data_IF_986097456712
#
_entry.id   IF_986097456712
#
_cell.length_a   1.000
_cell.length_b   1.000
_cell.length_c   1.000
_cell.angle_alpha   90.00
_cell.angle_beta   90.00
_cell.angle_gamma   90.00
#
_symmetry.space_group_name_H-M   'P 1'
#
loop_
_entity.id
_entity.type
_entity.pdbx_description
1 polymer ?
#
# COMPACT_ATOMS: atom_id res chain seq x y z
N UNK A 1 -9.55 8.82 7.32
CA UNK A 1 -8.83 8.60 9.08
C UNK A 1 -7.26 8.39 9.01
N UNK A 2 -7.25 7.26 8.26
CA UNK A 2 -5.85 6.80 9.02
C UNK A 2 -4.53 7.72 8.74
N UNK A 3 -4.70 8.22 7.40
CA UNK A 3 -3.72 9.06 6.95
C UNK A 3 -3.23 10.50 7.69
N UNK A 4 -4.86 10.68 8.23
CA UNK A 4 -4.70 11.70 8.75
C UNK A 4 -3.88 11.70 10.46
N UNK A 5 -4.33 10.65 11.01
CA UNK A 5 -3.97 10.13 11.57
C UNK A 5 -2.29 10.05 12.24
N UNK A 6 -1.68 9.27 11.08
CA UNK A 6 -0.43 9.07 10.68
C UNK A 6 0.65 10.36 10.73
N UNK A 7 -0.11 11.58 9.72
CA UNK A 7 0.44 12.78 9.62
C UNK A 7 0.37 13.28 10.98
N UNK A 8 -0.93 13.35 11.70
CA UNK A 8 -0.68 14.13 12.93
C UNK A 8 0.35 13.09 13.59
N UNK A 9 0.55 12.17 14.39
CA UNK A 9 1.53 11.49 14.62
C UNK A 9 2.66 11.47 14.62
N UNK A 10 3.49 12.34 13.63
CA UNK A 10 4.40 11.73 12.61
C UNK A 10 5.99 12.03 13.65
N UNK A 11 5.79 12.53 14.64
CA UNK A 11 6.62 12.70 15.54
C UNK A 11 7.06 11.54 16.50
N UNK A 12 6.49 10.06 16.22
CA UNK A 12 6.79 9.10 16.32
C UNK A 12 7.70 8.09 16.36
N UNK A 13 8.84 7.52 16.41
CA UNK A 13 9.37 7.51 16.12
C UNK A 13 9.71 6.41 15.50
N UNK A 14 8.76 5.14 15.54
CA UNK A 14 8.29 3.71 14.79
C UNK A 14 7.78 4.38 13.23
N UNK A 15 6.72 5.21 13.28
CA UNK A 15 6.68 6.03 11.87
C UNK A 15 7.09 6.69 11.15
N UNK A 16 8.17 6.91 12.35
CA UNK A 16 9.42 8.31 11.40
C UNK A 16 10.20 7.21 10.65
N UNK A 17 10.03 5.94 11.24
CA UNK A 17 11.01 4.80 10.05
C UNK A 17 10.47 4.23 8.60
N UNK A 18 9.51 4.72 9.05
CA UNK A 18 8.60 4.02 7.85
C UNK A 18 8.40 4.52 6.44
N UNK A 19 9.20 6.09 5.91
CA UNK A 19 8.73 6.78 5.47
C UNK A 19 7.48 7.65 4.91
N UNK A 20 7.00 8.43 6.01
CA UNK A 20 5.56 8.95 5.88
C UNK A 20 5.60 9.44 4.43
N UNK A 21 6.05 10.36 3.64
CA UNK A 21 5.88 11.04 2.34
C UNK A 21 5.87 9.59 1.11
N UNK A 22 6.67 8.21 1.08
CA UNK A 22 6.50 7.22 0.94
C UNK A 22 5.16 6.50 1.27
N UNK A 23 4.49 6.14 2.21
CA UNK A 23 3.34 6.20 2.88
C UNK A 23 2.31 6.55 2.32
N UNK A 24 1.69 7.89 1.83
CA UNK A 24 0.89 8.63 1.71
C UNK A 24 1.34 9.01 -0.06
N UNK A 25 2.16 8.35 -0.84
CA UNK A 25 2.60 8.07 -2.53
C UNK A 25 1.67 6.87 -2.39
N UNK A 26 1.83 6.10 -1.63
CA UNK A 26 1.60 4.95 -1.85
C UNK A 26 0.16 4.71 -1.56
N UNK A 27 -0.48 5.34 -0.74
CA UNK A 27 -2.43 5.48 -0.75
C UNK A 27 -2.48 6.77 -1.89
N UNK A 28 -1.97 7.33 -2.01
CA UNK A 28 -2.44 8.20 -3.51
C UNK A 28 -2.65 7.28 -4.81
N UNK A 29 -1.51 6.50 -5.16
CA UNK A 29 -1.55 5.71 -6.13
C UNK A 29 -2.57 4.96 -5.90
N UNK A 30 -2.92 4.04 -4.70
CA UNK A 30 -3.69 3.13 -4.70
C UNK A 30 -5.31 3.71 -5.32
N UNK A 31 -5.49 4.96 -4.80
CA UNK A 31 -6.83 6.12 -4.99
C UNK A 31 -6.80 6.00 -6.30
N UNK A 32 -5.94 6.56 -7.40
CA UNK A 32 -5.44 7.14 -8.51
C UNK A 32 -6.27 5.41 -9.43
N UNK A 33 -5.64 4.24 -8.51
CA UNK A 33 -5.28 2.84 -9.47
C UNK A 33 -7.57 2.37 -9.38
N UNK A 34 -7.95 2.94 -7.91
CA UNK A 34 -9.49 2.66 -8.04
C UNK A 34 -10.30 3.67 -8.80
N UNK A 35 -9.79 4.90 -8.88
CA UNK A 35 -10.62 5.82 -9.60
C UNK A 35 -10.46 5.52 -11.08
N UNK A 36 -9.25 4.94 -11.44
CA UNK A 36 -9.20 4.74 -12.95
C UNK A 36 -10.47 3.37 -13.64
N UNK A 37 -10.43 3.03 -12.90
CA UNK A 37 -12.06 1.98 -12.62
C UNK A 37 -12.86 2.34 -12.47
N UNK A 38 -13.59 3.26 -11.98
CA UNK A 38 -14.46 3.29 -11.85
C UNK A 38 -14.93 4.71 -13.06
N UNK A 39 -13.87 5.56 -12.92
CA UNK A 39 -14.13 6.27 -14.50
C UNK A 39 -14.26 5.18 -15.33
N UNK A 40 -14.19 3.93 -15.84
CA UNK A 40 -14.32 3.40 -16.64
C UNK A 40 -15.79 2.86 -17.14
N UNK A 41 -16.76 2.32 -15.76
CA UNK A 41 -17.56 1.94 -15.10
C UNK A 41 -18.06 2.87 -15.48
N UNK A 42 -18.59 4.61 -15.49
CA UNK A 42 -19.18 5.43 -15.80
C UNK A 42 -18.93 5.57 -17.22
N UNK A 43 -17.93 5.35 -18.14
CA UNK A 43 -18.16 5.24 -19.74
C UNK A 43 -18.66 4.59 -20.26
N UNK A 44 -18.96 3.48 -19.28
CA UNK A 44 -20.30 1.93 -20.00
C UNK A 44 -21.52 2.70 -19.88
N UNK A 45 -21.72 3.26 -19.53
CA UNK A 45 -23.04 4.12 -19.28
C UNK A 45 -23.46 4.63 -20.32
N UNK A 46 -24.41 4.35 -21.70
CA UNK A 46 -24.34 4.91 -23.01
C UNK A 46 -25.12 6.67 -22.87
N UNK A 47 -25.51 6.67 -21.99
CA UNK A 47 -26.53 8.08 -21.62
C UNK A 47 -25.47 9.31 -21.06
N UNK A 48 -24.00 8.90 -20.67
CA UNK A 48 -23.50 9.93 -20.00
C UNK A 48 -22.28 10.65 -20.36
N UNK A 49 -21.82 10.07 -21.75
CA UNK A 49 -20.25 10.03 -22.60
C UNK A 49 -20.28 9.43 -23.72
N UNK A 50 -20.30 10.44 -24.14
CA UNK A 50 -19.71 9.84 -26.16
C UNK A 50 -18.39 9.56 -26.07
N UNK A 51 -17.75 8.55 -25.89
CA UNK A 51 -16.33 7.47 -25.23
C UNK A 51 -15.58 8.17 -26.47
N UNK A 52 -14.76 9.20 -25.95
CA UNK A 52 -13.70 9.62 -26.89
C UNK A 52 -12.15 8.81 -26.72
N UNK A 53 -11.75 8.75 -27.29
CA UNK A 53 -10.80 7.73 -27.53
C UNK A 53 -9.59 8.35 -26.10
N UNK A 54 -9.33 9.75 -26.77
CA UNK A 54 -8.29 10.27 -25.68
C UNK A 54 -8.88 9.89 -24.41
N UNK A 55 -10.14 9.98 -24.04
CA UNK A 55 -10.21 9.87 -22.25
C UNK A 55 -10.36 8.47 -22.01
N UNK A 56 -10.01 7.34 -22.82
CA UNK A 56 -10.03 6.01 -22.57
C UNK A 56 -8.64 6.22 -22.30
N UNK A 57 -7.67 6.97 -23.25
CA UNK A 57 -6.24 6.96 -22.95
C UNK A 57 -5.30 7.36 -21.65
N UNK A 58 -6.14 8.37 -21.46
CA UNK A 58 -5.71 9.19 -20.15
C UNK A 58 -6.97 7.85 -18.96
N UNK A 59 -7.82 7.89 -18.66
CA UNK A 59 -8.20 6.81 -17.62
C UNK A 59 -7.60 5.58 -17.81
N UNK A 60 -7.59 5.01 -18.75
CA UNK A 60 -6.79 3.18 -18.66
C UNK A 60 -5.82 3.46 -18.51
N UNK A 61 -4.97 4.17 -19.68
CA UNK A 61 -3.55 3.91 -19.63
C UNK A 61 -2.49 4.86 -18.40
N UNK A 62 -2.92 6.70 -18.54
CA UNK A 62 -2.63 7.43 -17.37
C UNK A 62 -2.77 6.92 -15.78
N UNK A 63 -4.12 6.99 -16.07
CA UNK A 63 -4.66 6.81 -14.58
C UNK A 63 -4.58 5.79 -13.51
N UNK A 64 -5.30 4.57 -14.71
CA UNK A 64 -5.41 3.25 -13.97
C UNK A 64 -3.87 2.63 -13.93
N UNK A 65 -3.39 2.45 -15.05
CA UNK A 65 -1.74 1.69 -15.21
C UNK A 65 -1.22 2.55 -15.02
N UNK A 66 -0.52 3.55 -15.28
CA UNK A 66 0.91 4.36 -14.53
C UNK A 66 0.93 4.78 -13.57
N UNK A 67 -0.10 6.17 -13.16
CA UNK A 67 -0.17 6.31 -11.93
C UNK A 67 -0.87 5.31 -10.57
N UNK A 68 -1.62 4.61 -10.94
CA UNK A 68 -2.37 3.57 -10.57
C UNK A 68 -1.68 2.27 -10.15
N UNK A 69 -1.50 1.13 -10.77
CA UNK A 69 -0.67 0.17 -10.48
C UNK A 69 0.57 0.02 -10.77
N UNK A 70 1.23 0.19 -11.73
CA UNK A 70 2.55 0.45 -11.39
C UNK A 70 3.12 1.41 -10.93
N UNK A 71 2.47 2.54 -10.71
CA UNK A 71 3.12 2.97 -9.16
C UNK A 71 3.18 2.90 -8.03
N UNK A 72 1.96 2.04 -7.36
CA UNK A 72 1.66 0.92 -6.19
C UNK A 72 2.93 -0.15 -6.15
N UNK A 73 3.41 -0.95 -7.35
CA UNK A 73 4.19 -1.99 -7.52
C UNK A 73 5.24 -1.46 -6.91
N UNK A 74 6.17 -0.24 -7.81
CA UNK A 74 7.45 0.48 -7.63
C UNK A 74 7.31 0.81 -6.23
N UNK A 75 6.46 1.64 -5.44
CA UNK A 75 6.59 2.16 -4.57
C UNK A 75 6.73 0.92 -3.44
N UNK A 76 6.33 -0.50 -4.04
CA UNK A 76 6.42 -1.43 -2.64
C UNK A 76 8.18 -1.89 -2.88
N UNK A 77 8.84 -2.37 -4.54
CA UNK A 77 10.09 -2.10 -4.51
C UNK A 77 11.04 -1.46 -3.96
N UNK A 78 10.68 -0.07 -4.16
CA UNK A 78 11.36 1.11 -3.99
C UNK A 78 11.51 1.02 -2.13
N UNK A 79 10.14 0.64 -1.36
CA UNK A 79 10.05 0.60 -0.02
C UNK A 79 11.17 -1.09 0.57
N UNK A 80 10.85 -1.62 -0.03
CA UNK A 80 11.67 -2.72 0.32
C UNK A 80 13.17 -2.73 -0.41
N UNK A 81 13.58 -1.66 -1.12
CA UNK A 81 15.16 -1.67 -1.47
C UNK A 81 15.76 -0.85 -0.70
N UNK A 82 14.39 0.02 0.18
CA UNK A 82 15.28 1.16 1.54
C UNK A 82 15.26 0.04 2.84
N UNK A 83 14.60 -0.89 2.67
CA UNK A 83 14.70 -1.57 4.07
C UNK A 83 16.07 -2.23 4.27
N UNK A 84 16.16 -2.80 3.27
CA UNK A 84 17.52 -3.44 2.59
C UNK A 84 19.00 -2.57 2.54
N UNK A 85 18.68 -1.47 2.19
CA UNK A 85 19.26 -0.43 2.29
C UNK A 85 20.04 -0.18 3.84
N UNK A 86 18.49 -0.26 4.76
CA UNK A 86 19.38 0.43 6.08
C UNK A 86 19.50 -0.82 7.11
N UNK A 87 18.73 -1.97 6.79
CA UNK A 87 18.94 -3.14 8.04
C UNK A 87 20.60 -3.79 7.58
N UNK A 88 20.65 -4.30 6.18
CA UNK A 88 21.82 -5.01 5.45
C UNK A 88 22.99 -4.12 5.16
N UNK A 89 22.26 -3.16 4.24
CA UNK A 89 23.76 -2.36 3.90
C UNK A 89 24.00 -1.30 4.97
N UNK A 90 23.49 -0.95 5.65
CA UNK A 90 23.97 0.00 6.78
C UNK A 90 23.83 1.45 6.27
N UNK A 91 22.76 2.03 5.01
CA UNK A 91 23.09 3.16 4.73
C UNK A 91 21.90 3.56 5.34
N UNK A 92 21.95 5.28 5.31
CA UNK A 92 21.04 5.98 5.76
C UNK A 92 20.33 6.31 3.83
N UNK A 93 18.98 5.78 3.88
CA UNK A 93 18.02 6.12 2.73
C UNK A 93 18.06 7.33 2.70
N UNK A 94 18.89 8.63 2.51
CA UNK A 94 18.85 9.95 2.93
C UNK A 94 19.46 10.18 1.57
N UNK A 95 19.03 11.57 0.76
CA UNK A 95 19.44 12.26 -0.62
C UNK A 95 19.50 11.32 -1.52
N UNK A 96 20.60 11.16 -2.95
CA UNK A 96 20.77 10.75 -3.76
C UNK A 96 19.93 9.48 -4.15
N UNK A 97 20.15 8.57 -2.89
CA UNK A 97 20.07 6.89 -3.09
C UNK A 97 18.56 6.90 -2.81
N UNK A 98 17.61 7.94 -2.77
CA UNK A 98 16.00 7.81 -2.58
C UNK A 98 15.76 8.79 -4.01
N UNK A 99 16.41 9.43 -4.57
CA UNK A 99 16.06 10.01 -6.00
C UNK A 99 16.43 9.09 -7.18
N UNK A 100 17.59 8.14 -7.17
CA UNK A 100 17.89 7.07 -7.90
C UNK A 100 16.24 6.32 -8.21
N UNK A 101 15.81 5.36 -7.44
CA UNK A 101 14.79 4.28 -7.13
C UNK A 101 13.45 5.58 -7.72
N UNK A 102 12.63 6.26 -7.29
CA UNK A 102 12.23 7.06 -7.58
C UNK A 102 12.09 7.67 -9.25
N UNK A 103 13.46 8.02 -9.60
CA UNK A 103 13.44 8.65 -10.86
C UNK A 103 13.53 7.42 -11.55
N UNK A 104 13.28 6.23 -11.39
CA UNK A 104 13.76 4.78 -12.23
C UNK A 104 12.62 4.43 -12.31
N UNK A 105 11.52 4.80 -11.29
CA UNK A 105 10.02 4.37 -11.23
C UNK A 105 9.37 5.48 -12.02
N UNK A 106 9.58 6.89 -11.89
CA UNK A 106 8.85 7.73 -12.67
C UNK A 106 9.17 7.51 -14.18
N UNK A 107 10.22 7.30 -14.82
CA UNK A 107 10.49 6.82 -15.91
C UNK A 107 9.68 5.26 -16.41
N UNK A 108 9.45 4.46 -15.83
CA UNK A 108 8.58 3.34 -16.07
C UNK A 108 7.38 3.76 -16.33
N UNK A 109 6.75 4.43 -15.46
CA UNK A 109 5.49 5.32 -15.17
C UNK A 109 5.58 6.08 -16.70
N UNK A 110 6.09 6.91 -17.23
CA UNK A 110 6.02 7.81 -17.64
C UNK A 110 6.23 7.12 -19.70
N UNK A 111 7.40 6.13 -19.24
CA UNK A 111 7.28 5.85 -20.97
C UNK A 111 6.37 4.94 -20.97
N UNK A 112 5.80 4.07 -20.28
CA UNK A 112 4.60 3.57 -20.65
C UNK A 112 3.88 4.29 -20.96
N UNK A 113 2.79 5.82 -20.17
CA UNK A 113 1.71 6.44 -20.60
C UNK A 113 1.92 7.26 -21.88
N UNK A 114 3.40 7.42 -22.37
CA UNK A 114 3.81 7.78 -23.58
C UNK A 114 3.57 7.09 -24.45
N UNK A 115 4.22 5.50 -24.16
CA UNK A 115 3.91 4.45 -25.40
C UNK A 115 2.73 4.28 -25.98
N UNK A 116 1.61 3.99 -24.47
CA UNK A 116 0.22 4.11 -24.97
C UNK A 116 -0.78 5.05 -25.59
N UNK A 117 0.13 6.58 -25.56
CA UNK A 117 -0.33 6.91 -26.19
C UNK A 117 -0.05 7.17 -27.70
N UNK A 118 0.74 7.03 -27.76
CA UNK A 118 1.71 6.64 -29.11
C UNK A 118 1.51 5.59 -30.45
N UNK A 119 1.31 4.73 -29.60
CA UNK A 119 0.99 3.30 -30.29
C UNK A 119 -0.67 3.01 -31.18
N UNK A 120 -0.74 2.58 -32.10
CA UNK A 120 -2.23 2.24 -32.22
C UNK A 120 -2.79 1.07 -31.74
N UNK A 121 -3.94 1.13 -31.44
CA UNK A 121 -4.57 -0.02 -30.91
C UNK A 121 -4.61 -1.38 -31.27
N UNK A 122 -4.30 -1.86 -32.79
CA UNK A 122 -3.79 -2.98 -33.12
C UNK A 122 -2.87 -3.30 -32.20
N UNK A 123 -1.41 -2.87 -32.18
CA UNK A 123 -0.11 -2.84 -31.86
C UNK A 123 -0.12 -2.79 -30.49
N UNK A 124 -1.31 -3.06 -29.62
CA UNK A 124 -1.42 -2.88 -28.48
C UNK A 124 -0.60 -4.17 -27.26
N UNK A 125 0.86 -3.49 -26.87
CA UNK A 125 1.63 -3.92 -26.44
C UNK A 125 1.09 -4.79 -25.31
N UNK A 126 1.88 -5.90 -25.11
CA UNK A 126 1.57 -7.23 -24.52
C UNK A 126 1.90 -6.71 -23.13
N UNK A 127 1.05 -5.82 -22.48
CA UNK A 127 1.77 -4.70 -21.66
C UNK A 127 1.80 -5.62 -19.81
N UNK A 128 1.19 -6.80 -20.04
CA UNK A 128 1.72 -7.67 -18.88
C UNK A 128 2.62 -8.28 -18.91
N UNK A 129 4.26 -8.21 -20.00
CA UNK A 129 5.21 -8.40 -19.69
C UNK A 129 6.06 -7.38 -19.02
N UNK A 130 5.40 -5.97 -19.16
CA UNK A 130 6.06 -4.87 -17.90
C UNK A 130 5.97 -5.25 -16.81
N UNK A 131 4.29 -5.17 -16.38
CA UNK A 131 4.37 -5.75 -15.31
C UNK A 131 4.63 -6.89 -14.30
N UNK A 132 4.78 -8.42 -15.14
CA UNK A 132 5.79 -8.73 -14.22
C UNK A 132 6.81 -9.14 -14.19
N UNK A 133 7.87 -7.31 -15.38
CA UNK A 133 9.74 -7.59 -14.56
C UNK A 133 9.43 -7.01 -13.52
N UNK A 134 8.07 -6.22 -13.15
CA UNK A 134 8.10 -5.13 -11.95
C UNK A 134 8.15 -6.05 -10.95
N UNK A 135 6.77 -7.19 -11.30
CA UNK A 135 6.82 -8.35 -10.03
C UNK A 135 7.84 -8.89 -9.54
N UNK A 136 8.41 -9.30 -10.56
CA UNK A 136 9.73 -10.31 -10.54
C UNK A 136 11.13 -9.60 -9.69
N UNK A 137 10.70 -8.55 -10.23
CA UNK A 137 12.14 -7.54 -9.16
C UNK A 137 11.53 -7.18 -7.89
N UNK A 138 10.45 -7.09 -7.67
CA UNK A 138 9.88 -7.11 -6.64
C UNK A 138 9.93 -8.51 -5.46
N UNK A 139 9.59 -9.61 -5.79
CA UNK A 139 9.58 -10.64 -5.48
C UNK A 139 11.31 -10.97 -5.38
N UNK A 140 12.58 -10.49 -6.33
CA UNK A 140 13.82 -10.46 -5.74
C UNK A 140 13.96 -9.58 -4.67
N UNK A 141 13.57 -8.72 -4.85
CA UNK A 141 13.98 -7.74 -3.55
C UNK A 141 13.17 -8.20 -2.29
N UNK A 142 11.99 -8.72 -1.96
CA UNK A 142 11.58 -9.43 -1.08
C UNK A 142 12.59 -10.56 -0.56
N UNK A 143 12.33 -11.10 -1.39
CA UNK A 143 13.60 -12.36 -1.26
C UNK A 143 14.96 -12.09 -0.54
N UNK A 144 15.78 -10.98 -1.16
CA UNK A 144 17.04 -10.40 -0.50
C UNK A 144 16.14 -9.70 0.90
N UNK A 145 15.07 -9.61 1.08
CA UNK A 145 15.11 -9.23 2.67
C UNK A 145 14.74 -10.34 3.52
N UNK A 146 14.70 -11.44 3.33
CA UNK A 146 14.25 -12.37 4.51
C UNK A 146 14.75 -12.76 5.18
N UNK A 147 16.07 -13.19 5.66
CA UNK A 147 17.29 -12.71 6.66
C UNK A 147 17.11 -11.05 7.12
N UNK A 148 16.60 -10.91 7.31
CA UNK A 148 16.43 -9.12 8.24
C UNK A 148 15.53 -9.44 9.29
N UNK A 149 16.27 -10.02 10.14
CA UNK A 149 15.25 -9.99 11.48
C UNK A 149 15.12 -8.83 12.49
N UNK A 150 14.34 -7.89 12.10
CA UNK A 150 14.05 -6.56 12.61
C UNK A 150 13.17 -6.57 13.80
N UNK A 151 13.25 -5.99 14.97
CA UNK A 151 12.15 -5.75 15.32
C UNK A 151 10.89 -5.45 15.73
N UNK A 152 10.42 -4.80 14.41
CA UNK A 152 9.39 -4.00 14.34
C UNK A 152 8.80 -5.28 13.21
N UNK A 153 8.97 -6.72 12.66
CA UNK A 153 8.48 -7.32 12.11
C UNK A 153 8.11 -6.95 10.67
N UNK A 154 8.88 -5.84 10.05
CA UNK A 154 8.30 -5.23 8.73
C UNK A 154 8.58 -5.99 7.54
N UNK A 155 9.18 -6.95 7.63
CA UNK A 155 9.51 -7.84 6.64
C UNK A 155 8.02 -8.89 6.57
N UNK A 156 7.41 -9.28 7.47
CA UNK A 156 6.02 -9.71 7.07
C UNK A 156 5.26 -8.89 6.77
N UNK A 157 4.77 -7.62 7.15
CA UNK A 157 4.02 -6.70 6.73
C UNK A 157 4.25 -6.43 4.93
N UNK A 158 5.39 -6.35 4.57
CA UNK A 158 5.63 -6.10 3.37
C UNK A 158 5.48 -7.37 1.98
N UNK A 159 5.56 -9.24 2.71
CA UNK A 159 5.35 -9.79 2.52
C UNK A 159 3.85 -9.76 2.40
N UNK A 160 3.07 -10.00 3.40
CA UNK A 160 1.07 -9.41 3.32
C UNK A 160 1.10 -8.75 2.28
N UNK A 161 1.61 -7.53 2.27
CA UNK A 161 1.27 -6.32 1.33
C UNK A 161 1.48 -7.20 0.11
N UNK A 162 2.68 -7.34 -0.68
CA UNK A 162 3.25 -8.31 -1.95
C UNK A 162 2.10 -9.00 -2.12
N UNK A 163 1.81 -10.24 -1.62
CA UNK A 163 0.93 -11.29 -1.67
C UNK A 163 -0.59 -10.69 -1.93
N UNK A 164 -0.96 -9.62 -1.18
CA UNK A 164 -2.00 -9.09 -1.26
C UNK A 164 -2.12 -8.59 -2.49
N UNK A 165 -0.96 -7.70 -3.39
CA UNK A 165 -1.16 -6.95 -4.18
C UNK A 165 -0.98 -8.10 -5.40
N UNK A 166 -0.32 -9.05 -5.68
CA UNK A 166 -0.59 -10.01 -6.67
C UNK A 166 -1.66 -10.81 -6.53
N UNK A 167 -2.35 -11.01 -5.57
CA UNK A 167 -3.81 -11.50 -5.41
C UNK A 167 -4.63 -10.89 -6.27
N UNK A 168 -4.96 -9.49 -5.75
CA UNK A 168 -5.50 -8.59 -6.32
C UNK A 168 -5.19 -8.27 -8.15
N UNK A 169 -4.09 -8.21 -8.53
CA UNK A 169 -3.67 -8.31 -9.63
C UNK A 169 -4.42 -10.07 -10.65
N UNK A 170 -3.93 -10.82 -9.91
CA UNK A 170 -4.23 -12.19 -10.13
C UNK A 170 -6.39 -12.13 -10.92
N UNK A 171 -7.02 -11.39 -9.29
CA UNK A 171 -8.32 -11.40 -9.88
C UNK A 171 -8.79 -10.57 -10.35
N UNK A 172 -8.06 -9.76 -10.75
CA UNK A 172 -8.42 -8.22 -12.12
C UNK A 172 -8.29 -9.31 -13.19
N UNK A 173 -7.40 -9.92 -13.88
CA UNK A 173 -6.57 -10.47 -15.04
C UNK A 173 -8.17 -11.56 -15.11
N UNK A 174 -7.80 -12.26 -14.01
CA UNK A 174 -8.67 -13.76 -14.28
C UNK A 174 -10.16 -13.18 -14.33
N UNK A 175 -10.69 -11.80 -13.74
CA UNK A 175 -12.11 -10.83 -14.05
C UNK A 175 -12.22 -10.24 -15.77
N UNK A 176 -10.88 -10.09 -15.98
CA UNK A 176 -11.26 -9.45 -17.62
C UNK A 176 -11.29 -10.78 -18.16
N UNK A 177 -10.95 -11.75 -18.27
CA UNK A 177 -10.50 -12.89 -19.20
C UNK A 177 -11.53 -13.43 -18.71
N UNK A 178 -12.81 -13.32 -17.89
CA UNK A 178 -13.80 -14.54 -18.27
C UNK A 178 -14.86 -13.67 -18.48
N UNK A 179 -15.49 -14.30 -19.99
CA UNK A 179 -16.79 -13.61 -20.31
C UNK A 179 -17.79 -13.48 -19.45
N UNK A 180 -18.49 -12.02 -19.39
CA UNK A 180 -19.40 -11.76 -18.34
C UNK A 180 -20.83 -12.13 -18.93
N UNK A 181 -21.04 -13.16 -18.81
CA UNK A 181 -22.36 -14.81 -19.00
C UNK A 181 -23.66 -13.98 -18.75
N UNK A 182 -23.81 -12.77 -17.68
CA UNK A 182 -25.11 -12.40 -17.14
C UNK A 182 -25.45 -11.11 -17.85
N UNK A 183 -24.54 -10.72 -18.77
CA UNK A 183 -25.27 -9.30 -19.67
C UNK A 183 -25.08 -7.69 -19.15
N UNK A 184 -24.75 -8.01 -17.91
CA UNK A 184 -25.01 -6.76 -16.79
C UNK A 184 -23.64 -6.54 -16.77
N UNK A 185 -22.62 -6.02 -17.73
CA UNK A 185 -21.59 -5.14 -17.43
C UNK A 185 -21.23 -3.88 -16.25
N UNK A 186 -22.32 -3.43 -15.88
CA UNK A 186 -22.27 -2.46 -14.85
C UNK A 186 -21.90 -3.09 -14.04
N UNK A 187 -22.92 -4.04 -13.24
CA UNK A 187 -22.81 -4.57 -11.96
C UNK A 187 -21.56 -5.27 -11.72
N UNK A 188 -20.95 -5.91 -12.63
CA UNK A 188 -19.82 -6.70 -12.96
C UNK A 188 -18.40 -5.75 -12.80
N UNK A 189 -18.67 -4.61 -13.35
CA UNK A 189 -17.80 -3.62 -13.38
C UNK A 189 -17.65 -3.04 -11.85
N UNK A 190 -18.82 -2.76 -11.23
CA UNK A 190 -18.69 -2.22 -9.70
C UNK A 190 -18.39 -3.26 -8.97
N UNK A 191 -18.55 -4.72 -8.81
CA UNK A 191 -17.98 -5.67 -8.12
C UNK A 191 -16.53 -5.31 -8.07
N UNK A 192 -15.65 -5.56 -9.60
CA UNK A 192 -14.46 -5.45 -9.49
C UNK A 192 -13.92 -4.54 -8.96
N UNK A 193 -14.49 -3.04 -8.70
CA UNK A 193 -14.23 -1.65 -8.38
C UNK A 193 -14.61 -2.08 -6.83
N UNK A 194 -15.30 -2.43 -6.09
CA UNK A 194 -15.46 -3.03 -4.71
C UNK A 194 -14.72 -3.76 -4.19
N UNK A 195 -13.98 -4.97 -4.84
CA UNK A 195 -12.85 -5.81 -4.54
C UNK A 195 -11.66 -4.81 -4.91
N UNK A 196 -10.97 -4.01 -5.74
CA UNK A 196 -9.83 -3.28 -5.68
C UNK A 196 -9.60 -2.35 -4.77
N UNK A 197 -11.19 -1.63 -4.13
CA UNK A 197 -11.11 -0.60 -3.18
C UNK A 197 -10.56 -1.84 -1.93
N UNK A 198 -11.54 -2.79 -1.65
CA UNK A 198 -11.01 -3.53 -0.48
C UNK A 198 -9.39 -4.23 -0.28
N UNK A 199 -9.27 -4.25 -1.57
CA UNK A 199 -7.55 -4.52 -1.28
C UNK A 199 -6.42 -3.46 -1.43
N UNK A 200 -7.36 -2.59 -1.98
CA UNK A 200 -6.06 -1.02 -1.89
C UNK A 200 -5.78 -0.96 0.15
N UNK A 201 -7.16 -0.85 0.36
CA UNK A 201 -7.68 -0.41 2.01
C UNK A 201 -7.13 -1.70 2.71
N UNK A 202 -7.30 -2.76 3.17
CA UNK A 202 -6.41 -3.84 3.28
C UNK A 202 -4.73 -3.43 3.47
N UNK A 203 -4.55 -3.61 2.24
CA UNK A 203 -2.78 -3.03 2.09
C UNK A 203 -2.56 -2.06 1.97
N UNK A 204 -3.33 -0.95 2.72
CA UNK A 204 -2.79 0.31 3.58
C UNK A 204 -2.62 -0.29 4.72
N UNK A 205 -3.99 -0.70 5.08
CA UNK A 205 -3.83 -1.38 7.04
C UNK A 205 -2.55 -1.99 7.20
N UNK A 206 -2.40 -2.83 6.59
CA UNK A 206 -1.36 -3.82 7.18
C UNK A 206 0.01 -2.59 6.87
N UNK A 207 0.77 -1.71 5.82
CA UNK A 207 1.53 -0.92 5.70
C UNK A 207 1.50 -0.24 6.81
N UNK A 208 0.62 0.65 7.41
CA UNK A 208 0.46 1.53 8.29
C UNK A 208 -0.26 1.31 9.54
N UNK A 209 -1.04 1.00 9.79
CA UNK A 209 -1.85 0.70 11.12
C UNK A 209 -1.19 -0.80 12.15
N UNK A 210 -1.24 -2.07 11.39
CA UNK A 210 -1.74 -2.96 12.23
C UNK A 210 -0.62 -2.79 13.06
N UNK A 211 0.83 -2.42 13.49
CA UNK A 211 1.31 -2.61 14.78
C UNK A 211 1.66 -1.07 15.43
N UNK A 212 1.67 -0.35 14.76
CA UNK A 212 1.23 0.69 15.68
C UNK A 212 0.14 0.75 16.94
N UNK A 213 -1.09 0.39 15.98
CA UNK A 213 -2.04 0.05 17.34
C UNK A 213 -1.94 -1.07 18.42
N UNK A 214 -1.40 -2.19 17.86
CA UNK A 214 -0.93 -3.21 18.60
C UNK A 214 0.09 -2.59 20.05
N UNK A 215 1.25 -1.99 19.13
CA UNK A 215 2.45 -1.05 20.11
C UNK A 215 1.39 -0.13 21.05
N UNK A 216 0.67 0.73 20.37
CA UNK A 216 0.14 1.79 21.62
C UNK A 216 -1.15 0.98 22.55
N UNK A 217 -1.83 0.35 22.06
CA UNK A 217 -2.57 -0.95 22.92
C UNK A 217 -1.82 -1.56 23.62
N UNK A 218 -0.82 -2.26 23.84
CA UNK A 218 0.09 -2.87 24.18
C UNK A 218 1.03 -2.22 25.84
N UNK A 219 0.94 -0.36 25.01
CA UNK A 219 1.52 0.00 25.93
C UNK A 219 0.43 0.80 26.82
N UNK A 220 -0.46 1.24 26.58
CA UNK A 220 -1.40 1.81 27.94
C UNK A 220 -2.30 1.01 28.26
N UNK A 221 -1.87 -0.86 27.73
CA UNK A 221 -2.90 -1.67 28.62
C UNK A 221 -1.59 -1.98 29.66
N UNK A 222 -0.22 -1.70 29.21
CA UNK A 222 1.00 -2.43 30.34
C UNK A 222 1.07 -0.91 31.25
N UNK A 223 0.64 0.01 30.79
CA UNK A 223 0.69 1.36 31.67
C UNK A 223 -0.60 1.26 32.85
N UNK A 224 -1.79 0.86 32.35
CA UNK A 224 -2.76 0.64 33.26
C UNK A 224 -2.56 -0.45 34.25
N UNK A 225 -1.86 -1.59 33.92
CA UNK A 225 -1.44 -2.66 34.68
C UNK A 225 -0.28 -1.91 35.87
N UNK A 226 0.41 -1.34 35.47
CA UNK A 226 0.96 -0.79 36.55
C UNK A 226 0.22 0.44 36.98
N UNK A 227 -0.32 1.23 37.22
CA UNK A 227 -0.92 2.16 37.96
C UNK A 227 -2.06 0.88 38.55
N UNK A 228 -2.80 0.06 38.27
CA UNK A 228 -3.33 -0.98 39.08
C UNK A 228 -2.18 -1.60 40.23
N UNK A 229 -1.33 -2.00 39.54
CA UNK A 229 0.03 -2.63 40.60
C UNK A 229 0.28 -1.92 41.70
N UNK A 230 0.51 -0.50 41.28
CA UNK A 230 1.41 0.20 42.04
C UNK A 230 -0.17 1.11 43.08
N UNK A 231 -1.13 1.38 42.06
CA UNK A 231 -2.15 1.65 43.12
C UNK A 231 -3.05 0.40 44.48
N UNK A 232 -2.57 -0.72 44.19
CA UNK A 232 -2.76 -1.87 44.93
C UNK A 232 -1.92 -1.82 46.50
N UNK A 233 -0.37 -1.80 45.76
CA UNK A 233 0.69 -1.35 46.83
C UNK A 233 0.21 -0.31 47.67
N UNK A 234 0.07 0.82 47.21
CA UNK A 234 -0.47 1.70 48.17
C UNK A 234 -1.57 1.53 49.04
N UNK A 235 -2.38 1.10 48.74
CA UNK A 235 -3.53 0.58 49.75
C UNK A 235 -3.00 -0.71 50.76
N UNK A 236 -2.16 -1.12 50.55
CA UNK A 236 -1.88 -2.54 51.33
C UNK A 236 -1.18 -1.38 51.86
N UNK A 237 -0.11 -0.63 51.93
CA UNK A 237 0.85 0.24 52.98
C UNK A 237 -0.24 0.85 53.93
N UNK A 238 -0.97 1.45 53.40
CA UNK A 238 -2.13 2.46 54.40
C UNK A 238 -2.51 1.33 55.36
N UNK A 239 -3.32 0.01 54.94
CA UNK A 239 -3.80 -0.79 55.79
C UNK A 239 -2.68 -0.99 56.95
N UNK A 240 -1.80 -1.69 56.51
CA UNK A 240 -0.63 -2.09 57.60
C UNK A 240 -0.30 -1.25 58.79
N UNK A 241 -0.31 0.08 58.08
CA UNK A 241 -0.06 1.58 59.22
C UNK A 241 -1.26 1.35 60.40
N UNK A 242 -2.52 1.50 59.87
CA UNK A 242 -3.57 1.31 60.95
C UNK A 242 -3.61 0.41 61.72
N UNK A 243 -2.68 -0.71 61.54
CA UNK A 243 -2.80 -2.18 62.96
C UNK A 243 -1.64 -2.02 63.59
N UNK A 244 -0.82 -1.14 63.32
CA UNK A 244 0.61 -0.63 64.29
C UNK A 244 0.51 -0.14 65.60
N UNK A 245 -0.65 0.66 65.84
CA UNK A 245 -0.97 1.69 66.81
C UNK A 245 -2.28 0.83 67.68
N UNK A 246 -2.22 -0.03 67.61
CA UNK A 246 -3.53 -0.94 68.54
C UNK A 246 -2.83 -1.41 69.40
#
# INVERSE_FOLDING_TARGET
MVLIFINYNRSYTPLKCKNIPLLNLSFLSKWVWCYGLWAMSLQTIPSLTHTSWAICIATISWLRMSLGMFAVVCLLIFRTFEYICIFEYKIRATGRYLWIPLATMATVCLLYGILATVLPEEKGIQYVAVLISLLVVCAVFTYMARDIQSSFNEFRELLATFFVTIIAILVQVILRWVPNISGNEFAYNTLVTLTDFIVCQVNFYFLAYLRFFLKKLRRENNESVYEIANGAQMQRWSTSHDRTDS
#
